data_IF_711501861109
#
_entry.id   IF_711501861109
#
_cell.length_a   1.000
_cell.length_b   1.000
_cell.length_c   1.000
_cell.angle_alpha   90.00
_cell.angle_beta   90.00
_cell.angle_gamma   90.00
#
_symmetry.space_group_name_H-M   'P 1'
#
loop_
_entity.id
_entity.type
_entity.pdbx_description
1 polymer ?
#
# COMPACT_ATOMS: atom_id res chain seq x y z
N UNK A 1 52.42 68.00 16.10
CA UNK A 1 52.36 68.12 14.34
C UNK A 1 50.82 66.88 14.33
N UNK A 2 50.02 68.10 13.53
CA UNK A 2 49.01 67.10 12.74
C UNK A 2 48.97 66.36 11.81
N UNK A 3 48.30 65.55 11.36
CA UNK A 3 48.05 64.88 10.00
C UNK A 3 47.64 63.42 10.67
N UNK A 4 46.72 62.62 9.58
CA UNK A 4 45.40 63.02 9.43
C UNK A 4 45.13 61.21 8.82
N UNK A 5 43.72 61.13 9.11
CA UNK A 5 42.83 59.94 8.83
C UNK A 5 42.73 60.35 7.24
N UNK A 6 42.51 58.81 6.66
CA UNK A 6 42.09 58.51 5.50
C UNK A 6 40.86 57.58 5.83
N UNK A 7 39.77 58.13 5.25
CA UNK A 7 38.37 57.79 4.61
C UNK A 7 37.58 56.31 4.57
N UNK A 8 36.74 55.76 4.85
CA UNK A 8 36.59 54.33 4.83
C UNK A 8 36.53 54.07 3.12
N UNK A 9 36.89 52.51 2.88
CA UNK A 9 36.56 51.59 1.32
C UNK A 9 35.00 51.76 0.92
N UNK A 10 34.48 52.32 0.06
CA UNK A 10 33.17 51.89 -0.32
C UNK A 10 32.58 49.97 -0.30
N UNK A 11 31.96 50.28 -0.03
CA UNK A 11 31.09 48.99 -0.69
C UNK A 11 30.42 48.85 -1.84
N UNK A 12 30.80 48.05 -2.69
CA UNK A 12 30.12 47.80 -3.92
C UNK A 12 28.74 47.25 -4.02
N UNK A 13 27.65 47.67 -4.19
CA UNK A 13 26.82 47.32 -4.32
C UNK A 13 26.70 46.72 -6.06
N UNK A 14 26.68 45.42 -5.81
CA UNK A 14 26.32 44.87 -7.68
C UNK A 14 24.71 44.72 -7.54
N UNK A 15 23.98 45.63 -8.50
CA UNK A 15 22.44 45.82 -8.96
C UNK A 15 22.64 44.06 -9.31
N UNK A 16 21.98 43.22 -8.79
CA UNK A 16 21.17 41.87 -9.66
C UNK A 16 20.24 42.78 -10.25
N UNK A 17 20.50 42.56 -11.77
CA UNK A 17 19.15 42.90 -12.67
C UNK A 17 17.90 41.77 -12.55
N UNK A 18 17.11 42.41 -12.70
CA UNK A 18 15.93 41.33 -12.40
C UNK A 18 15.48 40.33 -13.83
N UNK A 19 15.78 39.27 -13.82
CA UNK A 19 15.66 38.12 -14.53
C UNK A 19 14.44 37.90 -14.81
N UNK A 20 13.58 38.70 -16.08
CA UNK A 20 11.84 38.92 -16.31
C UNK A 20 11.98 37.26 -17.16
N UNK A 21 11.31 36.32 -16.37
CA UNK A 21 11.32 35.20 -16.61
C UNK A 21 9.99 35.15 -17.63
N UNK A 22 9.60 35.25 -18.48
CA UNK A 22 8.18 35.07 -19.49
C UNK A 22 7.33 33.86 -19.14
N UNK A 23 6.49 33.82 -19.11
CA UNK A 23 5.54 33.63 -18.08
C UNK A 23 4.69 32.51 -19.49
N UNK A 24 4.89 31.20 -19.97
CA UNK A 24 5.07 30.28 -20.81
C UNK A 24 3.73 29.40 -20.08
N UNK A 25 2.32 29.91 -20.61
CA UNK A 25 1.02 29.41 -20.26
C UNK A 25 0.95 28.16 -20.88
N UNK A 26 1.45 27.19 -20.41
CA UNK A 26 0.76 26.14 -20.68
C UNK A 26 -0.24 25.49 -20.31
N UNK A 27 -1.30 25.74 -21.08
CA UNK A 27 -2.71 25.20 -20.57
C UNK A 27 -2.89 23.41 -20.64
N UNK A 28 -2.68 23.14 -19.80
CA UNK A 28 -3.00 21.54 -19.35
C UNK A 28 -4.19 21.02 -19.21
N UNK A 29 -5.46 20.65 -20.20
CA UNK A 29 -6.72 20.10 -20.43
C UNK A 29 -6.41 18.73 -19.52
N UNK A 30 -7.43 18.38 -18.57
CA UNK A 30 -8.29 16.93 -18.13
C UNK A 30 -7.39 16.03 -17.69
N UNK A 31 -7.75 15.99 -16.09
CA UNK A 31 -8.07 14.62 -16.13
C UNK A 31 -9.03 14.86 -14.65
N UNK A 32 -10.40 15.33 -14.77
CA UNK A 32 -11.22 15.02 -13.46
C UNK A 32 -11.42 13.78 -13.16
N UNK A 33 -10.75 13.32 -12.18
CA UNK A 33 -10.84 12.00 -11.16
C UNK A 33 -11.98 12.04 -10.65
N UNK A 34 -12.87 11.23 -11.11
CA UNK A 34 -14.18 10.78 -10.12
C UNK A 34 -13.38 9.32 -9.18
N UNK A 35 -13.03 9.96 -7.79
CA UNK A 35 -13.27 9.28 -7.15
C UNK A 35 -14.92 8.90 -6.52
N UNK A 36 -15.61 8.44 -6.85
CA UNK A 36 -16.68 8.48 -6.24
C UNK A 36 -16.47 7.60 -4.91
N UNK A 37 -17.05 7.73 -3.58
CA UNK A 37 -17.14 7.22 -2.66
C UNK A 37 -17.85 5.99 -2.54
N UNK A 38 -17.71 4.81 -3.56
CA UNK A 38 -17.56 3.38 -3.69
C UNK A 38 -16.71 2.67 -3.20
N UNK A 39 -17.07 2.38 -1.98
CA UNK A 39 -16.06 1.40 -1.27
C UNK A 39 -16.19 0.20 -2.36
N UNK A 40 -15.00 0.15 -2.65
CA UNK A 40 -14.73 -1.29 -3.69
C UNK A 40 -15.63 -2.36 -3.58
N UNK A 41 -16.45 -2.32 -4.18
CA UNK A 41 -17.52 -3.67 -4.01
C UNK A 41 -16.59 -5.00 -3.39
N UNK A 42 -17.35 -5.94 -2.33
CA UNK A 42 -16.30 -6.77 -2.52
C UNK A 42 -16.09 -7.96 -3.20
N UNK A 43 -15.24 -8.54 -3.19
CA UNK A 43 -15.40 -9.00 -4.17
C UNK A 43 -16.22 -10.35 -4.40
N UNK A 44 -17.19 -9.89 -5.20
CA UNK A 44 -18.21 -11.48 -6.00
C UNK A 44 -17.65 -12.14 -7.20
N UNK A 45 -16.94 -12.60 -6.98
CA UNK A 45 -16.18 -13.71 -8.00
C UNK A 45 -17.21 -13.39 -8.63
N UNK A 46 -17.48 -13.76 -9.81
CA UNK A 46 -18.22 -13.53 -10.61
C UNK A 46 -18.20 -15.71 -11.37
N UNK A 47 -19.63 -15.99 -10.37
CA UNK A 47 -19.59 -17.59 -10.21
C UNK A 47 -19.42 -17.48 -12.66
N UNK A 48 -18.49 -18.69 -12.73
CA UNK A 48 -18.30 -18.48 -14.26
C UNK A 48 -19.48 -19.34 -14.53
N UNK A 49 -19.86 -18.66 -15.37
CA UNK A 49 -21.07 -19.34 -16.45
C UNK A 49 -20.60 -19.98 -16.71
N UNK A 50 -20.63 -21.63 -16.48
CA UNK A 50 -19.98 -22.66 -17.42
C UNK A 50 -19.96 -21.97 -19.14
N UNK A 51 -19.21 -21.80 -19.91
CA UNK A 51 -19.07 -22.02 -21.15
C UNK A 51 -18.67 -23.10 -21.43
N UNK A 52 -20.03 -24.57 -22.03
CA UNK A 52 -19.93 -25.23 -22.56
C UNK A 52 -19.78 -25.46 -23.81
N UNK A 53 -18.58 -25.75 -24.05
CA UNK A 53 -18.01 -26.19 -25.51
C UNK A 53 -18.62 -27.15 -26.06
N UNK A 54 -18.79 -27.43 -27.44
CA UNK A 54 -20.06 -28.33 -27.95
C UNK A 54 -19.78 -29.51 -27.69
N UNK A 55 -21.01 -30.72 -27.33
CA UNK A 55 -21.35 -31.72 -27.87
C UNK A 55 -19.98 -32.80 -28.47
N UNK A 56 -20.38 -34.17 -28.23
CA UNK A 56 -21.68 -34.49 -29.58
C UNK A 56 -22.38 -34.10 -28.87
N UNK A 57 -23.10 -33.26 -29.42
CA UNK A 57 -24.47 -32.22 -28.98
C UNK A 57 -25.64 -32.63 -28.99
N UNK A 58 -25.77 -32.98 -27.62
CA UNK A 58 -27.59 -32.91 -27.28
C UNK A 58 -27.92 -31.83 -26.36
N UNK A 59 -28.91 -31.22 -26.83
CA UNK A 59 -29.29 -30.12 -26.02
C UNK A 59 -29.93 -30.69 -25.12
N UNK A 60 -29.65 -30.36 -23.65
CA UNK A 60 -30.26 -30.29 -22.46
C UNK A 60 -31.11 -29.40 -22.46
N UNK A 61 -32.44 -30.11 -22.88
CA UNK A 61 -33.58 -29.57 -22.03
C UNK A 61 -33.60 -29.84 -20.48
N UNK A 62 -33.06 -28.93 -19.93
CA UNK A 62 -33.29 -28.81 -18.28
C UNK A 62 -34.66 -28.28 -17.96
N UNK A 63 -35.22 -29.14 -17.41
CA UNK A 63 -36.98 -28.59 -17.75
C UNK A 63 -36.59 -28.54 -15.89
N UNK A 64 -36.42 -27.29 -16.18
CA UNK A 64 -36.03 -27.01 -14.24
C UNK A 64 -37.51 -26.36 -14.12
N UNK A 65 -38.74 -27.10 -14.02
CA UNK A 65 -39.83 -26.69 -12.53
C UNK A 65 -39.67 -26.76 -11.24
N UNK A 66 -38.35 -27.57 -11.35
CA UNK A 66 -38.09 -28.16 -9.90
C UNK A 66 -36.78 -27.56 -9.21
N UNK A 67 -36.35 -26.71 -8.32
CA UNK A 67 -34.68 -26.66 -7.99
C UNK A 67 -34.11 -27.76 -7.42
N UNK A 68 -32.93 -27.41 -6.92
CA UNK A 68 -31.90 -28.44 -6.88
C UNK A 68 -32.23 -29.29 -5.90
N UNK A 69 -32.50 -30.95 -6.13
CA UNK A 69 -32.80 -32.05 -5.14
C UNK A 69 -31.89 -31.58 -3.71
N UNK A 70 -32.82 -32.39 -2.86
CA UNK A 70 -32.12 -32.05 -1.11
C UNK A 70 -31.18 -32.72 -0.93
N UNK A 71 -30.42 -32.59 -0.36
CA UNK A 71 -29.24 -32.92 -0.10
C UNK A 71 -28.78 -34.75 0.22
N UNK A 72 -30.12 -35.37 0.60
CA UNK A 72 -30.29 -36.65 1.26
C UNK A 72 -31.08 -37.42 0.23
N UNK A 73 -30.88 -36.95 -1.19
CA UNK A 73 -31.41 -37.75 -2.28
C UNK A 73 -29.94 -38.20 -2.67
N UNK A 74 -30.01 -39.95 -2.09
CA UNK A 74 -28.95 -40.53 -2.51
C UNK A 74 -28.92 -41.26 -3.63
N UNK A 75 -28.07 -40.26 -4.16
CA UNK A 75 -27.65 -41.22 -5.99
C UNK A 75 -27.92 -40.11 -7.13
N UNK A 76 -27.71 -39.06 -7.20
CA UNK A 76 -27.60 -38.68 -8.05
C UNK A 76 -26.41 -37.00 -8.15
N UNK A 77 -25.41 -36.96 -8.88
CA UNK A 77 -24.33 -36.42 -10.01
C UNK A 77 -24.93 -34.91 -9.68
N UNK A 78 -24.81 -34.23 -8.64
CA UNK A 78 -24.51 -32.91 -8.37
C UNK A 78 -23.93 -31.99 -6.97
N UNK A 79 -23.98 -33.16 -5.50
CA UNK A 79 -23.91 -32.48 -4.91
C UNK A 79 -22.36 -32.88 -4.00
N UNK A 80 -21.31 -32.30 -5.08
CA UNK A 80 -20.40 -32.27 -4.50
C UNK A 80 -19.85 -30.58 -3.47
N UNK A 81 -19.32 -31.08 -2.04
CA UNK A 81 -19.22 -29.97 -1.27
C UNK A 81 -17.83 -29.91 -1.60
N UNK A 82 -17.47 -28.67 -1.60
CA UNK A 82 -15.70 -29.04 -1.74
C UNK A 82 -15.59 -28.32 -0.37
N UNK A 83 -15.24 -28.15 0.20
CA UNK A 83 -14.20 -27.63 1.91
C UNK A 83 -12.90 -26.60 1.18
N UNK A 84 -13.69 -25.27 0.78
CA UNK A 84 -12.26 -24.76 0.49
C UNK A 84 -11.99 -24.06 2.24
N UNK A 85 -10.57 -24.96 2.36
CA UNK A 85 -9.59 -24.36 3.15
C UNK A 85 -8.38 -23.27 2.87
N UNK A 86 -9.18 -22.23 2.88
CA UNK A 86 -8.11 -20.75 2.84
C UNK A 86 -6.36 -20.84 3.59
N UNK A 87 -5.59 -20.84 3.29
CA UNK A 87 -4.32 -21.09 3.32
C UNK A 87 -3.90 -19.66 2.84
N UNK A 88 -3.66 -19.10 4.75
CA UNK A 88 -3.67 -17.55 4.21
C UNK A 88 -1.59 -17.51 3.98
N UNK A 89 -1.36 -16.77 2.55
CA UNK A 89 -0.12 -16.31 2.10
C UNK A 89 0.57 -15.59 2.65
N UNK A 90 1.88 -15.96 3.15
CA UNK A 90 3.25 -14.58 3.61
C UNK A 90 3.24 -13.29 2.69
N UNK A 91 3.13 -12.08 3.58
CA UNK A 91 3.58 -11.30 2.83
C UNK A 91 4.33 -10.73 3.55
N UNK A 92 5.56 -10.64 3.42
CA UNK A 92 7.10 -9.85 4.13
C UNK A 92 7.31 -8.61 3.23
N UNK A 93 7.53 -7.55 4.42
CA UNK A 93 7.85 -6.08 4.00
C UNK A 93 9.54 -6.01 4.24
N UNK A 94 9.95 -5.19 2.91
CA UNK A 94 11.38 -5.11 3.47
C UNK A 94 11.19 -3.61 2.34
N UNK A 95 11.55 -2.50 4.08
CA UNK A 95 11.46 -1.37 3.82
C UNK A 95 12.85 -0.56 4.38
N UNK A 96 12.87 0.05 2.97
CA UNK A 96 14.50 1.34 3.04
C UNK A 96 14.54 2.43 3.66
N UNK A 97 15.52 2.62 4.27
CA UNK A 97 15.47 3.30 5.17
C UNK A 97 16.68 4.32 4.62
N UNK A 98 17.44 4.20 3.62
CA UNK A 98 18.42 5.04 2.75
C UNK A 98 18.02 6.69 3.22
N UNK A 99 19.29 7.70 3.23
CA UNK A 99 19.06 8.43 3.22
C UNK A 99 17.95 9.43 2.39
N UNK A 100 17.69 9.36 1.09
CA UNK A 100 16.84 9.34 0.33
C UNK A 100 15.22 9.37 0.73
N UNK A 101 15.04 8.73 2.35
CA UNK A 101 13.93 8.34 2.56
C UNK A 101 13.49 9.32 3.67
N UNK A 102 14.30 10.01 4.41
CA UNK A 102 14.35 11.50 4.49
C UNK A 102 14.01 12.32 4.27
N UNK A 103 14.10 12.42 2.98
CA UNK A 103 13.13 13.91 2.24
C UNK A 103 11.79 13.49 2.49
N UNK A 104 11.48 15.14 1.79
CA UNK A 104 9.84 15.21 1.90
C UNK A 104 9.40 14.19 1.02
N UNK A 105 8.17 13.62 1.56
CA UNK A 105 7.35 12.99 0.18
C UNK A 105 6.40 13.42 -1.05
N UNK A 106 6.38 15.03 -0.44
CA UNK A 106 6.08 16.07 -1.70
C UNK A 106 6.57 17.23 -1.18
N UNK A 107 6.78 18.05 -2.23
CA UNK A 107 6.96 19.60 -1.89
C UNK A 107 5.80 20.14 -1.20
N UNK A 108 4.42 20.05 -0.59
CA UNK A 108 3.68 20.55 0.14
C UNK A 108 3.24 19.78 1.54
N UNK A 109 4.20 18.32 1.81
CA UNK A 109 4.10 17.90 2.92
C UNK A 109 5.28 18.11 3.75
N UNK A 110 5.34 17.63 5.05
CA UNK A 110 6.35 17.49 6.12
C UNK A 110 6.44 16.40 6.50
N UNK A 111 5.52 15.50 6.11
CA UNK A 111 5.53 13.74 5.92
C UNK A 111 6.66 13.36 5.06
N UNK A 112 8.11 13.22 5.11
CA UNK A 112 8.76 12.14 4.99
C UNK A 112 8.62 10.46 3.91
N UNK A 113 9.31 10.46 2.52
CA UNK A 113 9.08 9.26 1.88
C UNK A 113 8.96 8.11 2.72
N UNK A 114 9.59 7.47 3.97
CA UNK A 114 9.46 6.67 5.19
C UNK A 114 8.54 6.84 5.89
N UNK A 115 8.49 7.74 6.09
CA UNK A 115 6.95 8.26 7.12
C UNK A 115 5.46 8.18 6.38
N UNK A 116 5.66 8.15 4.50
CA UNK A 116 4.42 7.84 4.04
C UNK A 116 4.41 6.52 3.88
N UNK A 117 5.66 5.54 3.34
CA UNK A 117 5.91 3.98 3.02
C UNK A 117 5.44 3.62 4.19
N UNK A 118 5.54 4.16 5.67
CA UNK A 118 5.19 2.88 7.20
C UNK A 118 3.69 3.47 7.01
N UNK A 119 3.27 4.38 6.92
CA UNK A 119 1.29 4.56 6.89
C UNK A 119 0.78 3.64 5.88
N UNK A 120 1.08 3.25 4.90
CA UNK A 120 0.49 2.78 3.85
C UNK A 120 0.85 1.44 4.11
N UNK A 121 2.39 1.09 4.74
CA UNK A 121 2.54 -0.61 4.79
C UNK A 121 1.36 -0.94 6.20
N UNK A 122 0.97 0.14 7.03
CA UNK A 122 0.86 -0.69 7.82
C UNK A 122 -1.24 -0.51 7.73
N UNK A 123 -1.27 0.34 6.83
CA UNK A 123 -2.93 0.67 6.62
C UNK A 123 -3.09 -0.95 5.54
N UNK A 124 -2.22 -1.52 4.58
CA UNK A 124 -2.11 -2.62 4.10
C UNK A 124 -2.49 -3.97 5.07
N UNK A 125 -1.16 -4.08 6.15
CA UNK A 125 -1.70 -5.09 7.23
C UNK A 125 -2.84 -5.17 7.81
N UNK A 126 -3.25 -3.87 8.20
CA UNK A 126 -4.80 -3.67 8.66
C UNK A 126 -5.71 -4.16 7.88
N UNK A 127 -5.85 -3.80 6.61
CA UNK A 127 -7.25 -4.34 5.81
C UNK A 127 -6.72 -5.81 5.21
N UNK A 128 -6.06 -5.97 5.43
CA UNK A 128 -5.57 -7.85 5.13
C UNK A 128 -5.86 -8.83 5.80
N UNK A 129 -5.46 -8.08 7.59
CA UNK A 129 -5.66 -8.83 8.45
C UNK A 129 -5.68 -10.13 8.98
N UNK A 130 -6.63 -11.31 9.31
CA UNK A 130 -6.33 -12.26 8.91
C UNK A 130 -5.98 -12.84 8.09
N UNK A 131 -6.52 -12.30 6.57
CA UNK A 131 -6.22 -12.99 5.38
C UNK A 131 -4.49 -13.61 5.11
N UNK A 132 -3.94 -12.53 5.36
CA UNK A 132 -2.09 -12.89 5.16
C UNK A 132 -1.12 -13.48 6.41
N UNK A 133 -0.37 -13.92 6.71
CA UNK A 133 1.03 -13.98 7.46
C UNK A 133 1.68 -12.55 7.17
N UNK A 134 1.89 -12.19 7.98
CA UNK A 134 2.90 -10.70 8.24
C UNK A 134 4.45 -10.91 8.53
N UNK A 135 5.37 -10.53 7.92
CA UNK A 135 6.35 -9.98 8.15
C UNK A 135 7.20 -8.65 7.94
N UNK A 136 8.52 -8.60 8.14
CA UNK A 136 9.25 -7.54 8.29
C UNK A 136 10.29 -6.96 8.24
N UNK A 137 11.01 -7.02 7.32
CA UNK A 137 12.89 -6.31 7.60
C UNK A 137 13.14 -4.47 7.05
N UNK A 138 13.48 -4.06 7.62
CA UNK A 138 14.28 -2.72 7.54
C UNK A 138 15.42 -2.69 7.08
N UNK A 139 16.00 -1.66 5.84
CA UNK A 139 17.20 -2.12 5.35
C UNK A 139 17.22 -0.70 5.11
N UNK A 140 18.83 -0.22 5.76
CA UNK A 140 19.61 -0.37 6.17
C UNK A 140 19.24 -0.36 7.91
N UNK A 141 19.68 -2.06 8.37
CA UNK A 141 19.48 -2.46 9.80
C UNK A 141 20.56 -1.85 10.81
N UNK A 142 21.26 -1.17 10.59
CA UNK A 142 21.54 -0.36 11.52
C UNK A 142 21.25 1.23 11.19
N UNK A 143 21.22 2.13 12.41
CA UNK A 143 21.02 3.75 12.19
C UNK A 143 22.41 4.39 11.92
N UNK A 144 23.72 3.24 11.65
CA UNK A 144 24.89 3.90 11.31
C UNK A 144 24.67 4.07 9.70
N UNK A 145 24.75 5.55 9.20
CA UNK A 145 24.56 5.73 7.96
C UNK A 145 25.63 5.19 6.64
N UNK A 146 26.41 4.24 7.09
CA UNK A 146 26.77 3.56 6.20
C UNK A 146 25.40 2.78 5.00
N UNK A 147 25.11 3.92 4.64
CA UNK A 147 24.16 2.93 3.37
C UNK A 147 24.12 1.41 3.02
N UNK A 148 25.38 0.78 3.31
CA UNK A 148 25.44 -0.97 2.54
C UNK A 148 25.45 -1.81 3.85
N UNK A 149 25.02 -1.22 5.02
CA UNK A 149 24.78 -2.25 6.22
C UNK A 149 23.59 -2.73 5.77
N UNK A 150 24.02 -4.31 5.76
CA UNK A 150 22.91 -5.46 5.70
C UNK A 150 21.53 -5.19 6.59
N UNK A 151 20.10 -5.59 6.02
CA UNK A 151 19.09 -5.58 6.98
C UNK A 151 18.81 -6.36 7.78
N UNK A 152 18.20 -5.60 9.07
CA UNK A 152 17.52 -6.52 10.04
C UNK A 152 16.02 -6.41 10.12
N UNK A 153 16.08 -8.11 10.41
CA UNK A 153 14.47 -8.38 10.49
C UNK A 153 13.70 -7.64 11.54
N UNK A 154 12.66 -7.21 11.21
CA UNK A 154 11.84 -6.28 13.11
C UNK A 154 10.99 -7.18 12.87
N UNK A 155 10.40 -8.07 11.87
CA UNK A 155 9.23 -8.91 12.91
C UNK A 155 9.06 -10.12 12.04
N UNK A 156 9.35 -11.29 12.71
CA UNK A 156 8.97 -12.34 12.17
C UNK A 156 7.41 -13.01 11.65
N UNK A 157 7.46 -13.45 10.52
CA UNK A 157 6.39 -13.74 10.07
C UNK A 157 5.11 -14.18 11.00
N UNK A 158 4.04 -14.27 10.93
CA UNK A 158 3.11 -14.63 11.83
C UNK A 158 1.64 -14.27 11.79
N UNK A 159 0.60 -15.04 11.58
CA UNK A 159 -0.48 -15.02 11.16
C UNK A 159 -0.92 -13.50 11.59
N UNK A 160 -1.65 -12.70 10.35
CA UNK A 160 -2.24 -11.30 10.77
C UNK A 160 -3.73 -11.23 11.80
N UNK A 161 -4.29 -9.96 12.20
CA UNK A 161 -5.37 -10.06 13.22
C UNK A 161 -6.51 -10.63 12.75
N UNK A 162 -7.50 -11.08 13.49
CA UNK A 162 -8.64 -11.22 12.62
C UNK A 162 -9.27 -10.30 13.16
N UNK A 163 -10.71 -10.36 12.22
CA UNK A 163 -11.71 -9.35 12.68
C UNK A 163 -12.01 -9.13 13.84
N UNK A 164 -12.16 -7.62 14.14
CA UNK A 164 -12.74 -7.52 16.13
C UNK A 164 -12.25 -6.67 16.81
N UNK A 165 -12.85 -5.82 17.43
CA UNK A 165 -12.48 -4.56 18.24
C UNK A 165 -11.15 -5.07 19.15
N UNK A 166 -11.08 -4.31 19.33
CA UNK A 166 -9.29 -3.94 19.70
C UNK A 166 -9.04 -2.98 20.79
N UNK A 167 -8.71 -2.70 21.74
CA UNK A 167 -8.30 -1.98 22.47
C UNK A 167 -7.19 -1.24 22.06
N UNK A 168 -7.50 0.45 21.19
CA UNK A 168 -6.56 0.73 20.50
C UNK A 168 -7.11 0.94 19.01
N UNK A 169 -6.44 1.72 18.11
CA UNK A 169 -6.67 1.57 16.58
C UNK A 169 -6.17 -0.14 15.64
N UNK A 170 -5.68 -0.69 16.59
CA UNK A 170 -4.95 -1.73 15.81
C UNK A 170 -5.53 -3.13 16.88
N UNK A 171 -5.27 -4.14 16.03
CA UNK A 171 -4.94 -5.50 16.60
C UNK A 171 -3.69 -6.25 17.10
N UNK A 172 -3.11 -6.22 17.77
CA UNK A 172 -1.77 -7.04 18.59
C UNK A 172 -0.87 -7.27 17.31
N UNK A 173 -1.19 -7.85 16.57
CA UNK A 173 -0.11 -8.53 14.93
C UNK A 173 0.13 -7.00 14.37
N UNK A 174 -1.04 -5.86 14.05
CA UNK A 174 -0.94 -4.87 13.27
C UNK A 174 -0.32 -3.90 14.21
N UNK A 175 -0.47 -4.10 15.33
CA UNK A 175 0.03 -3.00 16.38
C UNK A 175 1.98 -3.10 16.86
N UNK A 176 2.25 -4.52 16.73
CA UNK A 176 3.36 -4.94 16.43
C UNK A 176 3.84 -4.85 15.38
N UNK A 177 3.52 -4.85 14.23
CA UNK A 177 4.46 -4.32 12.72
C UNK A 177 4.16 -3.04 12.70
N UNK A 178 3.42 -1.60 13.11
CA UNK A 178 3.39 -0.61 13.26
C UNK A 178 4.54 -0.19 14.19
N UNK A 179 4.38 -1.01 15.38
CA UNK A 179 6.37 -0.39 16.49
C UNK A 179 7.14 -0.87 15.48
N UNK A 180 7.37 -2.28 14.94
CA UNK A 180 8.71 -3.19 14.54
C UNK A 180 9.87 -1.76 13.54
N UNK A 181 8.35 -1.28 12.65
CA UNK A 181 8.59 -0.04 11.29
C UNK A 181 8.81 1.01 11.86
N UNK A 182 8.76 1.50 13.30
CA UNK A 182 9.16 2.77 13.90
C UNK A 182 10.36 2.80 14.05
N UNK A 183 11.51 2.69 13.20
CA UNK A 183 12.73 3.33 13.72
C UNK A 183 13.27 4.03 13.14
#
# INVERSE_FOLDING_TARGET
MVAALPEPGTLDHHPMRPARWSSLLLSSALLVGCGDDGRAAGVEMPIPEAGGGPGEGGVLDAGFQDGPPPADAAGLCGNQFFQVTPEPPNLYFVLDRSGSMLDTASPTTTTTKYAAVRKASIDVVLELGSLVNVGATVFPGSPDFNECSTGREVLSTRRGDAPGSYPGSYGPVTAAFAAAINV
#
